data_IF_940764493529
#
_entry.id   IF_940764493529
#
_cell.length_a   1.000
_cell.length_b   1.000
_cell.length_c   1.000
_cell.angle_alpha   90.00
_cell.angle_beta   90.00
_cell.angle_gamma   90.00
#
_symmetry.space_group_name_H-M   'P 1'
#
loop_
_entity.id
_entity.type
_entity.pdbx_description
1 polymer ?
#
# COMPACT_ATOMS: atom_id res chain seq x y z
N UNK A 1 11.23 13.06 32.23
CA UNK A 1 10.20 11.87 32.01
C UNK A 1 10.82 10.77 31.25
N UNK A 2 11.21 9.83 31.30
CA UNK A 2 11.49 8.76 30.79
C UNK A 2 9.92 8.37 29.47
N UNK A 3 10.30 8.25 28.23
CA UNK A 3 9.61 7.22 27.39
C UNK A 3 9.23 6.05 27.88
N UNK A 4 8.54 5.45 28.28
CA UNK A 4 7.99 4.13 28.46
C UNK A 4 8.48 3.13 27.28
N UNK A 5 9.30 2.27 27.60
CA UNK A 5 10.31 1.73 26.44
C UNK A 5 9.04 0.95 26.13
N UNK A 6 8.93 1.02 23.98
CA UNK A 6 7.66 0.28 23.87
C UNK A 6 8.28 -0.71 23.71
N UNK A 7 6.80 -2.04 23.68
CA UNK A 7 6.78 -3.06 23.85
C UNK A 7 7.27 -3.57 22.06
N UNK A 8 7.09 -3.32 21.28
CA UNK A 8 8.03 -3.66 19.61
C UNK A 8 7.73 -2.34 19.18
N UNK A 9 9.27 -3.25 18.45
CA UNK A 9 9.49 -2.35 17.21
C UNK A 9 8.61 -2.81 16.30
N UNK A 10 7.57 -1.36 15.29
CA UNK A 10 7.09 -1.79 14.11
C UNK A 10 7.98 -1.43 12.92
N UNK A 11 7.71 -1.80 11.65
CA UNK A 11 8.62 -1.84 11.04
C UNK A 11 7.82 -1.96 9.53
N UNK A 12 7.50 -0.60 8.77
CA UNK A 12 7.12 -0.61 7.88
C UNK A 12 8.20 -1.00 6.58
N UNK A 13 7.57 -2.74 5.96
CA UNK A 13 8.53 -2.72 4.82
C UNK A 13 7.94 -2.09 3.39
N UNK A 14 8.45 -1.65 2.56
CA UNK A 14 8.17 -0.65 1.78
C UNK A 14 8.28 -1.82 0.27
N UNK A 15 7.14 -1.79 -0.53
CA UNK A 15 7.84 -2.94 -1.84
C UNK A 15 8.96 -1.77 -2.58
N UNK A 16 10.37 -2.58 -3.25
CA UNK A 16 11.02 -1.92 -3.81
C UNK A 16 10.59 -1.81 -5.61
N UNK A 17 10.38 -0.77 -5.28
CA UNK A 17 9.44 0.12 -6.63
C UNK A 17 10.91 0.65 -7.56
N UNK A 18 10.60 0.68 -8.88
CA UNK A 18 11.26 1.48 -9.57
C UNK A 18 11.66 2.85 -9.05
N UNK A 19 12.65 3.17 -9.38
CA UNK A 19 13.70 4.86 -8.57
C UNK A 19 12.63 6.03 -9.99
N UNK A 20 11.49 5.91 -9.44
CA UNK A 20 10.23 6.78 -10.04
C UNK A 20 10.85 8.17 -10.40
N UNK A 21 11.38 8.74 -9.41
CA UNK A 21 12.00 10.12 -9.54
C UNK A 21 12.69 10.32 -10.49
N UNK A 22 13.99 9.42 -10.48
CA UNK A 22 14.99 9.14 -11.87
C UNK A 22 14.72 8.93 -12.99
N UNK A 23 13.20 8.15 -12.91
CA UNK A 23 12.55 7.99 -14.19
C UNK A 23 11.94 9.19 -14.86
N UNK A 24 11.40 9.88 -13.79
CA UNK A 24 10.56 11.04 -14.75
C UNK A 24 11.48 12.27 -14.80
N UNK A 25 12.49 12.69 -14.25
CA UNK A 25 13.30 13.45 -14.68
C UNK A 25 14.19 13.15 -16.08
N UNK A 26 14.17 11.63 -16.39
CA UNK A 26 15.38 11.38 -17.42
C UNK A 26 13.95 11.51 -18.48
N UNK A 27 12.72 11.00 -18.44
CA UNK A 27 11.72 11.54 -19.32
C UNK A 27 11.50 12.84 -19.74
N UNK A 28 11.45 14.04 -18.45
CA UNK A 28 10.98 15.16 -18.57
C UNK A 28 12.26 15.62 -19.26
N UNK A 29 13.25 15.38 -19.37
CA UNK A 29 14.53 15.80 -20.27
C UNK A 29 14.85 15.40 -21.24
N UNK A 30 13.56 14.20 -21.91
CA UNK A 30 13.53 13.51 -23.78
C UNK A 30 14.46 12.47 -24.00
N UNK A 31 14.99 11.82 -22.38
CA UNK A 31 15.69 10.43 -22.41
C UNK A 31 14.91 9.42 -22.52
N UNK A 32 16.09 8.75 -23.41
CA UNK A 32 15.06 7.18 -23.56
C UNK A 32 15.03 6.80 -21.97
N UNK A 33 13.56 6.32 -22.12
CA UNK A 33 13.55 5.18 -20.96
C UNK A 33 13.00 3.78 -20.94
N UNK A 34 14.24 2.73 -20.96
CA UNK A 34 14.26 1.48 -21.54
C UNK A 34 12.83 1.02 -20.62
N UNK A 35 12.04 0.02 -21.22
CA UNK A 35 11.08 -0.46 -19.73
C UNK A 35 11.86 -1.63 -19.08
N UNK A 36 13.19 -2.31 -19.13
CA UNK A 36 14.12 -2.48 -18.24
C UNK A 36 14.10 -1.67 -16.78
N UNK A 37 14.01 -0.75 -17.19
CA UNK A 37 13.86 0.19 -15.55
C UNK A 37 13.17 0.14 -14.93
N UNK A 38 11.60 0.02 -15.50
CA UNK A 38 10.40 0.15 -14.45
C UNK A 38 9.41 -1.18 -14.73
N UNK A 39 9.56 -2.29 -15.99
CA UNK A 39 8.95 -3.40 -15.97
C UNK A 39 9.33 -4.62 -15.91
N UNK A 40 9.24 -5.40 -14.85
CA UNK A 40 9.99 -6.36 -14.60
C UNK A 40 9.38 -7.99 -15.45
N UNK A 41 10.27 -8.20 -16.47
CA UNK A 41 9.99 -8.88 -17.51
C UNK A 41 9.75 -9.65 -17.47
N UNK A 42 10.45 -10.81 -16.42
CA UNK A 42 10.66 -12.38 -15.47
C UNK A 42 8.94 -12.35 -14.71
N UNK A 43 8.76 -11.61 -14.58
CA UNK A 43 7.21 -11.63 -13.93
C UNK A 43 5.62 -11.76 -14.12
N UNK A 44 5.42 -13.23 -14.81
CA UNK A 44 4.02 -13.07 -15.41
C UNK A 44 3.05 -12.56 -14.94
N UNK A 45 2.94 -12.53 -13.82
CA UNK A 45 1.61 -10.97 -13.19
C UNK A 45 1.86 -10.15 -14.21
N UNK A 46 2.83 -9.39 -14.63
CA UNK A 46 2.14 -7.82 -14.86
C UNK A 46 2.13 -8.21 -16.56
N UNK A 47 1.30 -7.15 -16.79
CA UNK A 47 0.56 -7.41 -18.48
C UNK A 47 1.95 -7.50 -19.43
N UNK A 48 2.36 -7.54 -20.64
CA UNK A 48 3.14 -7.44 -21.13
C UNK A 48 2.99 -6.04 -22.31
N UNK A 49 1.72 -5.57 -21.80
CA UNK A 49 1.27 -4.73 -22.46
C UNK A 49 1.69 -3.38 -21.98
N UNK A 50 2.31 -3.73 -20.69
CA UNK A 50 2.78 -2.23 -19.57
C UNK A 50 3.45 -1.02 -20.37
N UNK A 51 4.40 -1.12 -21.44
CA UNK A 51 5.14 0.14 -22.04
C UNK A 51 4.61 0.27 -22.81
N UNK A 52 3.47 0.20 -24.01
CA UNK A 52 2.46 0.74 -24.51
C UNK A 52 1.61 1.01 -23.93
N UNK A 53 1.30 0.79 -22.53
CA UNK A 53 -0.01 1.56 -21.81
C UNK A 53 0.52 2.81 -21.25
N UNK A 54 1.99 2.75 -20.32
CA UNK A 54 2.46 3.73 -19.62
C UNK A 54 2.59 5.06 -21.40
N UNK A 55 3.21 4.58 -22.66
CA UNK A 55 3.21 5.64 -23.76
C UNK A 55 1.57 6.16 -23.78
N UNK A 56 1.12 5.37 -23.54
CA UNK A 56 -0.26 5.99 -24.07
C UNK A 56 -1.09 7.01 -22.72
N UNK A 57 -0.81 6.70 -21.51
CA UNK A 57 -1.11 7.70 -20.41
C UNK A 57 -0.33 9.41 -20.52
N UNK A 58 1.06 8.93 -20.93
CA UNK A 58 1.92 9.97 -21.17
C UNK A 58 1.62 10.68 -22.73
N UNK A 59 1.14 10.41 -23.48
CA UNK A 59 0.51 11.07 -24.45
C UNK A 59 -0.37 11.42 -23.87
N UNK A 60 -1.61 10.85 -23.10
CA UNK A 60 -3.19 11.74 -23.00
C UNK A 60 -3.43 12.53 -21.73
N UNK A 61 -2.13 12.49 -20.70
CA UNK A 61 -1.69 13.14 -19.55
C UNK A 61 -1.16 14.30 -19.33
N UNK A 62 -1.32 15.26 -18.80
CA UNK A 62 -0.10 16.51 -18.82
C UNK A 62 0.22 16.37 -17.78
N UNK A 63 0.63 15.47 -16.68
CA UNK A 63 1.29 14.83 -16.10
C UNK A 63 2.19 13.30 -16.29
N UNK A 64 3.15 13.23 -16.69
CA UNK A 64 4.10 11.74 -16.95
C UNK A 64 3.70 10.72 -16.13
N UNK A 65 3.74 9.59 -16.38
CA UNK A 65 3.46 8.03 -15.53
C UNK A 65 4.14 7.79 -14.87
N UNK A 66 5.64 8.29 -14.84
CA UNK A 66 6.78 8.47 -14.12
C UNK A 66 6.63 9.79 -12.94
N UNK A 67 6.35 10.69 -13.09
CA UNK A 67 5.97 11.78 -12.33
C UNK A 67 5.09 11.67 -11.74
N UNK A 68 3.71 10.79 -11.90
CA UNK A 68 2.64 10.39 -11.39
C UNK A 68 2.69 9.49 -10.16
N UNK A 69 3.81 8.33 -10.74
CA UNK A 69 4.20 7.51 -9.97
C UNK A 69 5.34 7.85 -9.00
N UNK A 70 6.11 8.97 -9.17
CA UNK A 70 7.08 9.73 -8.18
C UNK A 70 6.20 10.51 -6.90
N UNK A 71 5.18 11.04 -7.47
CA UNK A 71 4.63 11.64 -6.46
C UNK A 71 3.94 11.37 -5.45
N UNK A 72 3.19 9.97 -6.26
CA UNK A 72 1.93 8.67 -5.22
C UNK A 72 3.14 8.47 -4.46
N UNK A 73 4.19 7.84 -4.53
CA UNK A 73 5.24 7.40 -3.61
C UNK A 73 5.79 8.78 -2.46
N UNK A 74 6.00 9.70 -3.03
CA UNK A 74 5.78 10.81 -1.91
C UNK A 74 4.99 11.02 -1.27
N UNK A 75 3.77 10.64 -1.43
CA UNK A 75 3.06 10.52 -0.44
C UNK A 75 2.67 9.81 0.36
N UNK A 76 3.04 8.44 0.03
CA UNK A 76 3.21 7.70 0.59
C UNK A 76 4.12 7.38 1.61
N UNK A 77 5.30 7.66 1.19
CA UNK A 77 6.53 7.92 2.28
C UNK A 77 6.17 8.88 3.21
N UNK A 78 5.71 10.28 3.22
CA UNK A 78 4.92 11.25 3.92
C UNK A 78 4.15 10.66 4.68
N UNK A 79 3.31 9.65 4.27
CA UNK A 79 2.09 9.02 5.15
C UNK A 79 2.89 7.96 6.18
N UNK A 80 3.94 7.20 6.19
CA UNK A 80 4.30 6.43 6.25
C UNK A 80 5.79 6.59 7.67
N UNK A 81 5.96 7.91 7.12
CA UNK A 81 6.72 8.48 7.76
C UNK A 81 5.99 9.56 9.41
N UNK A 82 4.79 9.60 9.24
CA UNK A 82 4.14 10.12 9.99
C UNK A 82 3.52 8.83 11.57
N UNK A 83 4.23 7.62 11.44
CA UNK A 83 3.68 6.50 12.11
C UNK A 83 4.98 6.80 12.95
N UNK A 84 4.49 6.96 14.29
CA UNK A 84 5.12 7.25 15.40
C UNK A 84 5.73 6.12 16.06
N UNK A 85 7.39 6.44 15.49
CA UNK A 85 8.29 5.34 16.07
C UNK A 85 8.23 4.33 14.92
N UNK A 86 7.76 3.85 13.81
CA UNK A 86 8.28 3.11 12.83
C UNK A 86 9.33 3.46 11.90
N UNK A 87 10.06 1.99 11.88
CA UNK A 87 11.37 2.04 11.04
C UNK A 87 10.33 1.94 9.65
N UNK A 88 11.06 2.46 8.70
CA UNK A 88 10.74 2.32 7.55
C UNK A 88 12.05 1.99 6.39
N UNK A 89 11.73 0.43 6.21
CA UNK A 89 12.30 -0.05 4.62
C UNK A 89 12.07 -0.55 3.58
N UNK A 90 12.84 -0.95 3.00
CA UNK A 90 11.83 -2.20 1.79
C UNK A 90 12.28 -3.05 1.96
N UNK A 91 11.52 -3.71 1.48
CA UNK A 91 11.18 -5.53 1.21
C UNK A 91 12.60 -6.03 1.37
N UNK A 92 13.52 -6.01 0.40
CA UNK A 92 14.89 -6.18 0.56
C UNK A 92 15.67 -6.35 1.53
N UNK A 93 15.62 -5.19 2.80
CA UNK A 93 16.09 -5.34 4.25
C UNK A 93 15.84 -5.93 4.87
N UNK A 94 14.44 -6.27 5.15
CA UNK A 94 13.73 -7.08 5.83
C UNK A 94 14.84 -8.11 6.94
N UNK A 95 15.13 -9.07 5.84
CA UNK A 95 16.05 -9.99 6.42
C UNK A 95 17.51 -9.93 7.09
N UNK A 96 18.24 -9.06 6.33
CA UNK A 96 19.89 -8.23 7.36
C UNK A 96 18.77 -7.53 8.17
N UNK A 97 17.42 -6.78 8.36
CA UNK A 97 17.32 -5.66 9.66
C UNK A 97 16.84 -6.99 11.15
N UNK A 98 16.31 -7.91 10.61
CA UNK A 98 15.84 -8.83 11.40
C UNK A 98 16.97 -9.53 11.65
N UNK A 99 18.28 -10.31 10.87
CA UNK A 99 19.11 -10.94 11.36
C UNK A 99 20.22 -10.14 12.58
N UNK A 100 19.98 -8.46 12.80
CA UNK A 100 20.60 -7.55 13.38
C UNK A 100 19.95 -7.19 14.72
N UNK A 101 18.66 -7.93 14.97
CA UNK A 101 17.81 -7.48 16.22
C UNK A 101 17.75 -8.84 16.94
N UNK A 102 18.14 -8.94 17.72
CA UNK A 102 18.23 -10.25 19.06
C UNK A 102 17.10 -10.52 20.19
N UNK A 103 16.64 -9.29 20.11
CA UNK A 103 15.07 -8.93 20.57
C UNK A 103 13.91 -9.75 20.22
N UNK A 104 13.87 -10.23 19.06
CA UNK A 104 12.78 -10.69 18.41
C UNK A 104 11.24 -9.66 18.60
N UNK A 105 11.37 -8.74 19.21
CA UNK A 105 10.36 -7.89 19.30
C UNK A 105 9.79 -6.79 17.77
N UNK A 106 9.39 -7.56 17.23
CA UNK A 106 9.41 -6.97 15.64
C UNK A 106 8.59 -7.30 15.14
N UNK A 107 7.40 -6.39 14.91
CA UNK A 107 6.07 -6.42 13.89
C UNK A 107 6.64 -6.02 12.58
N UNK A 108 6.73 -6.75 11.37
CA UNK A 108 6.85 -6.04 9.84
C UNK A 108 6.15 -6.24 9.15
N UNK A 109 4.98 -4.87 8.99
CA UNK A 109 3.95 -4.71 7.81
C UNK A 109 4.85 -4.38 6.37
N UNK A 110 4.27 -5.54 5.52
CA UNK A 110 4.71 -5.34 4.01
C UNK A 110 3.81 -4.04 3.79
N UNK A 111 3.99 -3.46 2.01
CA UNK A 111 2.85 -2.38 1.75
C UNK A 111 3.28 -2.15 0.48
N UNK A 112 2.65 -1.45 -0.26
CA UNK A 112 3.35 -0.48 -1.62
C UNK A 112 3.60 0.80 -1.39
N UNK A 113 3.96 0.80 -2.84
CA UNK A 113 4.54 2.26 -3.03
C UNK A 113 3.17 3.44 -2.66
N UNK A 114 2.08 3.03 -2.68
CA UNK A 114 0.88 4.02 -2.96
C UNK A 114 0.27 4.13 -1.79
N UNK A 115 0.12 2.99 -0.53
CA UNK A 115 -0.51 2.70 0.70
C UNK A 115 -0.52 3.51 1.86
N UNK A 116 -1.13 3.60 2.82
CA UNK A 116 -0.99 4.06 3.82
C UNK A 116 -1.05 3.69 4.86
N UNK A 117 -1.20 4.33 6.42
CA UNK A 117 -0.98 3.27 7.70
C UNK A 117 -1.63 4.37 8.61
N UNK A 118 -1.98 3.82 10.00
CA UNK A 118 -3.28 4.52 10.45
C UNK A 118 -1.12 5.33 11.83
N UNK A 119 -1.46 6.68 11.56
CA UNK A 119 -0.27 7.21 12.19
C UNK A 119 0.23 6.65 13.60
N UNK A 120 -0.79 6.63 14.55
CA UNK A 120 -0.96 5.86 15.96
C UNK A 120 -0.66 4.23 15.85
N UNK A 121 -0.68 3.25 14.59
CA UNK A 121 -0.39 2.02 14.12
C UNK A 121 0.40 1.82 15.81
N UNK A 122 1.67 2.01 15.86
CA UNK A 122 2.92 1.53 17.16
C UNK A 122 2.07 1.61 18.42
N UNK A 123 1.23 2.81 19.12
CA UNK A 123 0.74 3.58 19.76
C UNK A 123 -0.48 1.89 20.47
N UNK A 124 -1.51 1.76 19.28
CA UNK A 124 -2.61 0.92 19.09
C UNK A 124 -1.83 -0.70 19.12
N UNK A 125 -1.02 -0.76 18.56
CA UNK A 125 -0.02 -2.61 18.97
C UNK A 125 0.39 -2.46 20.31
N UNK A 126 0.93 -1.89 21.32
CA UNK A 126 1.75 -1.50 22.16
C UNK A 126 0.94 -2.17 23.45
N UNK A 127 -0.16 -2.10 23.24
CA UNK A 127 -1.35 -2.45 24.39
C UNK A 127 -1.93 -4.06 24.20
N UNK A 128 -1.34 -4.68 23.13
CA UNK A 128 -1.57 -6.34 22.71
C UNK A 128 -0.71 -6.77 23.14
N UNK A 129 -0.70 -8.43 23.51
CA UNK A 129 0.04 -9.72 23.59
C UNK A 129 0.44 -9.85 22.58
N UNK A 130 1.22 -10.19 21.77
CA UNK A 130 1.45 -10.44 20.03
C UNK A 130 2.71 -11.77 20.36
N UNK A 131 3.44 -11.81 21.80
CA UNK A 131 4.16 -12.81 21.81
C UNK A 131 3.94 -13.94 21.35
N UNK A 132 2.67 -14.40 21.79
CA UNK A 132 2.54 -16.36 21.42
C UNK A 132 1.63 -16.44 19.81
N UNK A 133 1.68 -14.89 18.87
CA UNK A 133 0.89 -14.85 17.72
C UNK A 133 2.11 -15.15 16.65
N UNK A 134 1.74 -15.37 15.27
CA UNK A 134 2.46 -15.60 14.54
C UNK A 134 2.27 -14.07 13.20
N UNK A 135 0.75 -14.09 13.40
CA UNK A 135 0.56 -12.33 12.30
C UNK A 135 -0.51 -11.74 13.50
N UNK A 136 -0.60 -10.21 13.20
CA UNK A 136 -1.70 -9.32 13.82
C UNK A 136 -2.35 -9.41 12.26
N UNK A 137 -3.55 -9.45 12.26
CA UNK A 137 -4.73 -9.10 11.21
C UNK A 137 -5.47 -7.81 11.80
N UNK A 138 -5.98 -7.40 10.70
CA UNK A 138 -6.92 -6.63 11.09
C UNK A 138 -7.45 -5.38 9.36
N UNK A 139 -8.74 -4.81 9.97
CA UNK A 139 -9.35 -4.59 8.87
C UNK A 139 -8.76 -3.26 7.77
N UNK A 140 -8.55 -3.53 6.43
CA UNK A 140 -8.26 -2.19 5.97
C UNK A 140 -9.66 -1.49 4.47
N UNK A 141 -8.96 -0.73 3.96
CA UNK A 141 -9.70 0.91 3.15
C UNK A 141 -8.92 0.14 1.60
N UNK A 142 -9.82 0.41 0.64
CA UNK A 142 -9.50 0.05 -0.49
C UNK A 142 -10.05 1.11 -1.38
N UNK A 143 -9.49 2.51 -1.33
CA UNK A 143 -9.55 3.44 -2.39
C UNK A 143 -9.47 3.19 -3.44
N UNK A 144 -10.69 3.16 -4.62
CA UNK A 144 -10.71 2.92 -5.72
C UNK A 144 -11.74 3.02 -6.39
N UNK A 145 -12.42 2.77 -7.62
CA UNK A 145 -13.68 3.33 -8.23
C UNK A 145 -14.53 2.72 -7.72
N UNK A 146 -14.46 2.02 -6.55
CA UNK A 146 -15.31 1.34 -5.45
C UNK A 146 -14.85 1.74 -4.28
N UNK A 147 -15.10 1.95 -3.46
CA UNK A 147 -14.49 2.00 -2.30
C UNK A 147 -15.33 1.12 -1.13
N UNK A 148 -14.54 0.44 -0.40
CA UNK A 148 -14.57 -0.97 0.10
C UNK A 148 -13.80 -1.32 1.38
N UNK A 149 -14.32 -0.87 2.54
CA UNK A 149 -13.30 -1.68 3.75
C UNK A 149 -13.75 -2.98 3.51
N UNK A 150 -12.07 -3.58 4.06
CA UNK A 150 -12.37 -5.09 3.74
C UNK A 150 -12.08 -5.61 5.74
N UNK A 151 -12.98 -6.38 6.25
CA UNK A 151 -13.62 -6.24 7.16
C UNK A 151 -13.28 -8.11 7.64
N UNK A 152 -13.57 -8.56 8.90
CA UNK A 152 -13.19 -9.80 9.25
C UNK A 152 -14.54 -10.60 8.93
N UNK A 153 -15.39 -11.86 8.60
CA UNK A 153 -16.79 -12.14 8.01
C UNK A 153 -17.38 -11.69 9.42
N UNK A 154 -18.67 -10.95 8.92
CA UNK A 154 -19.93 -10.75 9.48
C UNK A 154 -19.09 -9.91 10.72
N UNK A 155 -18.41 -9.13 10.79
CA UNK A 155 -17.87 -7.52 11.50
C UNK A 155 -17.91 -6.02 10.49
N UNK A 156 -18.75 -5.71 11.40
CA UNK A 156 -18.93 -4.35 11.02
C UNK A 156 -18.07 -3.44 11.55
N UNK A 157 -17.55 -1.84 11.32
CA UNK A 157 -16.78 -1.31 11.87
C UNK A 157 -17.11 0.14 11.64
N UNK A 158 -17.46 0.98 12.53
CA UNK A 158 -17.31 1.87 12.70
C UNK A 158 -16.47 3.39 11.65
N UNK A 159 -15.38 2.58 11.64
CA UNK A 159 -14.26 3.26 10.83
C UNK A 159 -14.42 2.78 9.26
N UNK A 160 -15.24 2.14 8.99
CA UNK A 160 -15.47 1.58 7.28
C UNK A 160 -15.47 3.05 6.18
N UNK A 161 -15.23 3.01 5.12
CA UNK A 161 -15.60 4.06 3.96
C UNK A 161 -16.24 2.81 3.08
N UNK A 162 -16.99 3.53 1.96
CA UNK A 162 -18.04 2.60 1.40
C UNK A 162 -18.09 1.09 2.69
N UNK A 163 -18.73 0.51 1.34
CA UNK A 163 -19.67 -0.98 1.77
C UNK A 163 -18.24 -1.49 2.38
N UNK A 164 -18.68 -2.45 3.88
CA UNK A 164 -18.02 -3.37 4.06
C UNK A 164 -17.63 -5.00 3.03
N UNK A 165 -17.05 -5.83 3.11
CA UNK A 165 -16.37 -6.72 2.65
C UNK A 165 -15.76 -7.73 3.24
N UNK A 166 -16.06 -9.04 3.45
CA UNK A 166 -15.29 -9.87 3.83
C UNK A 166 -14.15 -9.96 3.11
N UNK A 167 -12.99 -10.20 3.45
CA UNK A 167 -11.73 -10.47 3.04
C UNK A 167 -12.00 -12.08 2.46
N UNK A 168 -10.68 -11.89 0.62
CA UNK A 168 -11.25 -12.96 0.00
C UNK A 168 -10.05 -13.95 0.60
N UNK A 169 -8.89 -13.44 0.99
CA UNK A 169 -7.88 -14.42 1.87
C UNK A 169 -7.47 -13.93 3.05
N UNK A 170 -6.58 -14.79 3.78
CA UNK A 170 -6.04 -14.26 4.81
C UNK A 170 -5.42 -13.26 5.56
N UNK A 171 -4.44 -13.44 4.75
CA UNK A 171 -3.63 -11.87 4.15
C UNK A 171 -3.99 -11.89 2.93
N UNK A 172 -4.05 -10.08 3.08
CA UNK A 172 -3.85 -9.23 1.87
C UNK A 172 -2.44 -8.10 1.88
N UNK A 173 -1.94 -7.74 1.02
CA UNK A 173 -0.89 -7.05 1.48
C UNK A 173 -0.46 -5.83 2.70
N UNK A 174 -1.75 -5.68 2.40
CA UNK A 174 -2.19 -4.29 3.75
C UNK A 174 -2.58 -4.85 5.28
N UNK A 175 -3.12 -6.03 5.08
CA UNK A 175 -3.84 -6.39 6.29
C UNK A 175 -3.32 -6.83 7.25
N UNK A 176 -2.19 -7.06 7.33
CA UNK A 176 -1.31 -8.03 7.93
C UNK A 176 0.12 -7.18 9.08
N UNK A 177 0.78 -7.75 10.17
CA UNK A 177 1.88 -7.28 10.43
C UNK A 177 2.41 -8.86 10.98
N UNK A 178 3.35 -9.04 10.46
CA UNK A 178 4.16 -10.41 11.03
C UNK A 178 5.01 -10.36 12.16
N UNK A 179 4.74 -11.45 13.39
CA UNK A 179 6.20 -11.44 14.21
C UNK A 179 7.33 -11.69 13.40
N UNK A 180 8.68 -11.84 14.37
CA UNK A 180 9.88 -12.35 13.85
C UNK A 180 9.67 -13.86 14.03
N UNK A 181 8.61 -14.59 14.73
CA UNK A 181 8.43 -15.67 14.88
C UNK A 181 8.21 -16.00 13.39
N UNK A 182 6.73 -15.79 13.23
CA UNK A 182 6.28 -16.27 11.80
C UNK A 182 7.72 -16.20 10.83
N UNK A 183 8.37 -14.76 10.37
CA UNK A 183 9.45 -14.71 9.83
C UNK A 183 10.65 -15.36 9.88
N UNK A 184 10.70 -15.89 10.81
CA UNK A 184 11.91 -17.50 10.99
C UNK A 184 11.46 -18.52 10.33
N UNK A 185 9.92 -18.92 9.93
CA UNK A 185 9.69 -19.81 9.31
C UNK A 185 9.23 -19.90 7.87
N UNK A 186 8.87 -18.50 7.35
CA UNK A 186 9.11 -18.31 6.05
C UNK A 186 9.45 -16.73 6.11
N UNK A 187 10.00 -16.45 4.98
CA UNK A 187 10.90 -15.14 4.87
C UNK A 187 10.26 -14.93 3.58
N UNK A 188 9.33 -15.16 2.86
CA UNK A 188 9.07 -14.45 1.48
C UNK A 188 7.31 -14.57 1.83
N UNK A 189 6.79 -13.96 2.86
CA UNK A 189 5.40 -13.73 3.02
C UNK A 189 5.16 -12.46 2.88
N UNK A 190 4.98 -12.49 1.66
CA UNK A 190 4.57 -10.51 1.04
C UNK A 190 3.50 -10.21 0.42
N UNK A 191 3.60 -11.49 -0.53
CA UNK A 191 2.15 -11.36 -1.17
C UNK A 191 1.10 -12.16 -0.93
N UNK A 192 0.00 -12.25 -0.99
CA UNK A 192 -1.04 -12.31 -0.20
C UNK A 192 -1.23 -13.45 -0.74
N UNK A 193 -1.37 -14.02 -1.80
CA UNK A 193 -1.91 -15.62 -2.04
C UNK A 193 -0.86 -16.51 -1.03
N UNK A 194 0.68 -15.87 -1.22
CA UNK A 194 1.08 -17.09 -0.77
C UNK A 194 1.75 -16.56 0.53
N UNK A 195 1.67 -15.49 1.29
CA UNK A 195 1.38 -15.56 2.47
C UNK A 195 0.96 -15.96 2.84
N UNK A 196 -0.96 -16.38 2.73
CA UNK A 196 -1.95 -17.07 2.74
C UNK A 196 -1.58 -18.21 3.37
N UNK A 197 -1.20 -19.32 1.64
CA UNK A 197 -1.35 -20.43 1.38
C UNK A 197 0.13 -20.71 2.50
N UNK A 198 1.16 -20.25 2.90
CA UNK A 198 2.02 -20.70 3.63
C UNK A 198 1.64 -20.32 5.24
N UNK A 199 0.29 -19.49 5.35
CA UNK A 199 -0.09 -19.10 6.96
C UNK A 199 -0.72 -20.35 7.18
N UNK A 200 -1.26 -21.16 6.34
CA UNK A 200 -2.39 -22.54 6.32
C UNK A 200 -1.34 -23.46 6.52
N UNK A 201 -0.18 -23.41 5.29
CA UNK A 201 0.70 -24.88 5.53
C UNK A 201 1.42 -24.98 7.08
N UNK A 202 1.85 -23.46 7.98
CA UNK A 202 2.66 -23.32 8.57
C UNK A 202 1.31 -23.64 9.76
N UNK A 203 0.29 -24.01 9.67
CA UNK A 203 -0.52 -23.32 10.94
C UNK A 203 -0.61 -22.50 11.61
N UNK A 204 -0.17 -21.00 11.10
CA UNK A 204 0.15 -19.93 11.99
C UNK A 204 -1.16 -19.17 12.94
N UNK A 205 -0.78 -18.67 13.87
CA UNK A 205 -1.84 -18.20 14.87
C UNK A 205 -1.88 -16.44 14.29
N UNK A 206 -3.32 -16.11 14.37
CA UNK A 206 -3.41 -14.39 14.00
C UNK A 206 -3.89 -14.10 15.40
N UNK A 207 -3.87 -12.50 15.74
CA UNK A 207 -4.27 -12.33 16.36
C UNK A 207 -5.26 -11.19 15.87
N UNK A 208 -6.85 -10.94 15.77
CA UNK A 208 -7.38 -10.38 15.07
C UNK A 208 -7.79 -9.11 15.67
N UNK A 209 -7.77 -7.93 15.46
CA UNK A 209 -7.76 -6.24 15.86
C UNK A 209 -8.99 -5.68 15.01
N UNK A 210 -10.35 -5.68 16.04
CA UNK A 210 -10.92 -4.93 15.41
C UNK A 210 -10.61 -3.09 15.09
N UNK A 211 -9.73 -2.92 14.41
CA UNK A 211 -9.42 -1.32 13.67
C UNK A 211 -9.34 -1.72 12.47
N UNK A 212 -9.11 -0.16 11.91
CA UNK A 212 -8.53 0.31 10.43
C UNK A 212 -7.50 0.65 10.19
N UNK A 213 -6.80 -0.07 9.98
CA UNK A 213 -5.15 0.36 10.56
C UNK A 213 -4.38 0.37 9.09
N UNK A 214 -4.98 0.76 7.77
CA UNK A 214 -4.41 0.56 6.55
C UNK A 214 -5.05 1.16 5.88
N UNK A 215 -4.57 2.04 4.33
CA UNK A 215 -5.55 2.02 3.49
C UNK A 215 -4.88 1.49 2.62
N UNK A 216 -5.23 1.02 0.84
CA UNK A 216 -4.95 0.66 0.04
C UNK A 216 -5.26 1.68 -1.25
N UNK A 217 -4.66 2.50 -2.13
CA UNK A 217 -5.25 3.18 -3.34
C UNK A 217 -4.58 2.52 -4.29
N UNK A 218 -5.61 2.18 -4.90
CA UNK A 218 -5.79 2.04 -6.38
C UNK A 218 -6.41 3.01 -7.31
N UNK A 219 -5.09 3.09 -7.56
CA UNK A 219 -4.94 4.68 -8.78
C UNK A 219 -5.34 4.28 -9.88
N UNK A 220 -5.80 5.05 -10.98
CA UNK A 220 -5.72 4.71 -12.52
C UNK A 220 -4.33 4.46 -13.30
N UNK A 221 -3.10 5.03 -12.20
CA UNK A 221 -1.62 4.35 -12.67
C UNK A 221 -0.98 3.15 -11.94
N UNK A 222 -2.04 2.35 -11.40
CA UNK A 222 -1.93 0.98 -10.99
C UNK A 222 -1.93 0.28 -12.16
N UNK A 223 -0.70 -1.12 -12.43
CA UNK A 223 -0.77 -1.59 -12.99
C UNK A 223 -2.04 -2.96 -13.49
N UNK A 224 -3.03 -2.66 -12.85
CA UNK A 224 -4.91 -3.54 -12.80
C UNK A 224 -5.54 -2.30 -13.37
N UNK A 225 -5.39 -0.69 -13.15
CA UNK A 225 -5.83 -0.17 -13.81
C UNK A 225 -5.59 0.55 -14.88
N UNK A 226 -4.22 0.81 -15.50
CA UNK A 226 -3.64 0.90 -16.69
C UNK A 226 -3.89 -0.05 -17.66
N UNK A 227 -4.80 -0.88 -17.42
CA UNK A 227 -5.00 -1.76 -18.62
C UNK A 227 -6.54 -1.29 -19.19
N UNK A 228 -6.94 -0.80 -18.61
CA UNK A 228 -8.39 0.30 -18.62
C UNK A 228 -8.13 1.64 -19.35
N UNK A 229 -7.16 1.85 -19.29
CA UNK A 229 -6.96 3.27 -19.91
C UNK A 229 -7.84 3.48 -21.46
N UNK A 230 -8.47 4.71 -21.41
CA UNK A 230 -8.99 5.00 -22.75
C UNK A 230 -8.28 5.70 -23.55
N UNK A 231 -8.38 5.20 -24.98
CA UNK A 231 -7.56 5.26 -26.10
C UNK A 231 -7.44 7.00 -26.58
N UNK A 232 -8.46 7.95 -25.87
CA UNK A 232 -8.66 9.12 -26.63
C UNK A 232 -8.67 10.04 -25.25
N UNK A 233 -8.14 11.35 -25.38
CA UNK A 233 -7.96 12.55 -24.76
C UNK A 233 -9.60 12.70 -23.83
N UNK A 234 -10.40 12.72 -24.53
CA UNK A 234 -11.80 12.90 -23.65
C UNK A 234 -12.07 11.69 -23.00
N UNK A 235 -11.97 10.32 -23.81
CA UNK A 235 -11.78 9.57 -22.28
C UNK A 235 -11.36 9.46 -21.71
N UNK A 236 -9.83 9.67 -21.51
CA UNK A 236 -8.80 9.59 -20.75
C UNK A 236 -9.50 10.51 -19.51
N UNK A 237 -9.81 12.31 -19.64
CA UNK A 237 -10.07 13.11 -18.29
C UNK A 237 -11.12 12.53 -18.00
N UNK A 238 -12.57 11.82 -18.66
CA UNK A 238 -13.74 11.35 -18.28
C UNK A 238 -13.24 9.93 -17.20
N UNK A 239 -12.62 9.58 -17.45
CA UNK A 239 -12.03 8.03 -16.53
C UNK A 239 -11.22 8.76 -15.10
N UNK A 240 -10.20 9.56 -15.44
CA UNK A 240 -10.18 10.35 -14.20
C UNK A 240 -10.67 11.13 -13.91
N UNK A 241 -11.61 12.28 -14.18
CA UNK A 241 -13.15 12.75 -13.52
C UNK A 241 -13.59 12.22 -12.56
N UNK A 242 -14.05 10.26 -13.07
CA UNK A 242 -14.89 9.82 -12.23
C UNK A 242 -14.05 9.07 -11.00
N UNK A 243 -12.76 8.95 -11.42
CA UNK A 243 -12.00 8.53 -10.11
C UNK A 243 -11.57 9.66 -9.06
N UNK A 244 -11.64 10.95 -9.42
CA UNK A 244 -11.41 11.94 -8.54
C UNK A 244 -13.31 12.09 -7.85
N UNK A 245 -14.10 12.53 -8.44
CA UNK A 245 -15.46 12.73 -8.44
C UNK A 245 -15.99 10.87 -7.22
N UNK A 246 -15.36 10.10 -7.01
CA UNK A 246 -15.72 8.59 -6.10
C UNK A 246 -14.67 9.21 -5.56
N UNK A 247 -13.72 9.61 -5.35
CA UNK A 247 -12.43 9.76 -4.24
C UNK A 247 -13.33 10.94 -3.13
N UNK A 248 -14.14 12.38 -3.68
CA UNK A 248 -14.58 13.67 -3.35
C UNK A 248 -15.57 13.42 -2.98
N UNK A 249 -16.45 12.75 -2.98
CA UNK A 249 -17.68 12.43 -2.56
C UNK A 249 -17.90 10.96 -1.85
N UNK A 250 -16.77 10.83 -1.33
CA UNK A 250 -16.90 9.67 0.02
C UNK A 250 -16.94 9.89 0.91
N UNK A 251 -17.72 9.82 2.09
CA UNK A 251 -17.81 10.33 3.75
C UNK A 251 -16.56 9.41 4.77
N UNK A 252 -16.27 10.39 5.12
CA UNK A 252 -14.83 10.08 5.77
C UNK A 252 -15.25 9.73 7.71
N UNK A 253 -15.44 8.57 8.25
CA UNK A 253 -15.66 8.20 9.80
C UNK A 253 -14.55 9.48 10.35
N UNK A 254 -15.18 10.23 11.71
CA UNK A 254 -13.89 10.19 12.55
C UNK A 254 -12.74 9.03 13.08
N UNK A 255 -12.87 8.15 12.80
CA UNK A 255 -11.80 6.73 13.15
C UNK A 255 -11.38 6.80 11.75
N UNK A 256 -11.38 7.32 10.82
CA UNK A 256 -10.72 7.03 9.55
C UNK A 256 -10.67 8.46 9.06
N UNK A 257 -10.46 9.25 9.71
CA UNK A 257 -10.33 11.11 9.22
C UNK A 257 -8.07 10.73 8.71
N UNK A 258 -7.89 9.94 9.73
CA UNK A 258 -6.48 9.90 9.43
C UNK A 258 -5.48 10.03 7.81
N UNK A 259 -6.84 9.43 6.74
CA UNK A 259 -6.48 9.05 5.23
C UNK A 259 -6.26 10.74 4.88
N UNK A 260 -7.46 11.20 5.52
CA UNK A 260 -7.68 12.80 4.78
C UNK A 260 -6.69 13.44 3.95
N UNK A 261 -5.42 13.80 4.93
CA UNK A 261 -4.36 13.97 3.99
C UNK A 261 -3.89 13.63 2.54
N UNK A 262 -3.56 12.73 2.77
CA UNK A 262 -3.00 11.59 1.51
C UNK A 262 -3.59 11.57 0.70
N UNK A 263 -4.77 11.63 0.81
CA UNK A 263 -6.49 11.73 -0.04
C UNK A 263 -6.36 12.65 -0.79
N UNK A 264 -6.30 13.88 0.25
CA UNK A 264 -6.38 15.14 -1.50
C UNK A 264 -5.43 15.56 -1.93
N UNK A 265 -3.93 14.63 -1.32
CA UNK A 265 -2.65 15.33 -2.07
C UNK A 265 -3.17 14.47 -2.99
N UNK A 266 -3.87 13.06 -2.88
CA UNK A 266 -3.84 12.07 -4.29
C UNK A 266 -4.65 12.72 -5.29
N UNK A 267 -5.73 13.25 -4.45
CA UNK A 267 -6.72 14.02 -5.97
C UNK A 267 -6.23 15.05 -6.33
N UNK A 268 -5.68 16.13 -5.52
CA UNK A 268 -5.07 17.23 -6.26
C UNK A 268 -3.63 16.79 -7.20
N UNK A 269 -3.42 15.59 -7.02
CA UNK A 269 -2.24 15.21 -8.49
C UNK A 269 -3.14 14.79 -9.58
N UNK A 270 -4.44 14.19 -9.43
CA UNK A 270 -4.98 13.09 -10.59
C UNK A 270 -5.69 14.45 -11.37
N UNK A 271 -6.24 15.70 -10.68
CA UNK A 271 -7.00 16.99 -10.76
C UNK A 271 -5.54 17.16 -12.07
N UNK A 272 -4.45 17.31 -11.96
CA UNK A 272 -2.97 18.11 -12.33
C UNK A 272 -3.21 16.83 -13.72
N UNK A 273 -3.67 15.63 -13.71
CA UNK A 273 -3.31 14.65 -14.57
C UNK A 273 -4.30 14.97 -15.89
N UNK A 274 -5.82 15.47 -15.78
CA UNK A 274 -6.96 15.85 -16.46
C UNK A 274 -7.19 16.92 -17.27
N UNK A 275 -6.58 18.24 -16.48
CA UNK A 275 -6.28 19.55 -17.22
C UNK A 275 -6.05 19.12 -18.55
#
# INVERSE_FOLDING_TARGET
MSTPERAWVIVLAKRSSPDWKALARDYAAGMPVPPTRYFPFHDPRFPREVPDLIDRWNRLSNVSYFECRARLCEIADQAARRVDGATVITWTEVATYLARRSDGRVLVFYHDDDDWFHPSLAGMLDELDVTSVDAVVFSFIRLASVLTTFTFQGVRTAAAIGRCEAFRYRYCTNNYGLTARALSRAADLVEHTDASAAAEAFGFVDLQIDAVLSATNKTPCSATWLSRLPDTKCGFDRYIRAYIQTLEGMEIPAQSNWIERPLHQTIDLFRSTAQ
#
